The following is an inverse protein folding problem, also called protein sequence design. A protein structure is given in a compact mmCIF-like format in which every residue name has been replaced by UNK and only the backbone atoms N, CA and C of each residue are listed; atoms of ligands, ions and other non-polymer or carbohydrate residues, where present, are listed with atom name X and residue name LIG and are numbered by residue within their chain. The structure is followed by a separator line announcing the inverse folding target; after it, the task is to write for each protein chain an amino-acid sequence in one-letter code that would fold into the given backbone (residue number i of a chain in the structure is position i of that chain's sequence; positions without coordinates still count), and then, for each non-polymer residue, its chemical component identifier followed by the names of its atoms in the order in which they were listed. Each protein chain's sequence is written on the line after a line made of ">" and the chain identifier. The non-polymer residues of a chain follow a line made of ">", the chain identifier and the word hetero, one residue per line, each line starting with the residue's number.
data_IF_413047179793
#
_entry.id   IF_413047179793
#
_cell.length_a   1.000
_cell.length_b   1.000
_cell.length_c   1.000
_cell.angle_alpha   90.00
_cell.angle_beta   90.00
_cell.angle_gamma   90.00
#
_symmetry.space_group_name_H-M   'P 1'
#
loop_
_entity.id
_entity.type
_entity.pdbx_description
1 polymer ?
#
# COMPACT_ATOMS: atom_id res chain seq x y z
N UNK A 1 -20.83 -11.20 -43.86
CA UNK A 1 -19.33 -12.06 -43.01
C UNK A 1 -18.78 -10.01 -42.74
N UNK A 2 -19.01 -10.21 -41.46
CA UNK A 2 -18.01 -9.18 -40.49
C UNK A 2 -17.42 -9.81 -39.40
N UNK A 3 -16.51 -10.64 -39.04
CA UNK A 3 -16.44 -11.24 -38.23
C UNK A 3 -15.03 -10.31 -37.64
N UNK A 4 -15.45 -9.04 -36.89
CA UNK A 4 -14.66 -8.29 -35.90
C UNK A 4 -15.66 -7.49 -35.10
N UNK A 5 -16.25 -7.91 -34.51
CA UNK A 5 -16.61 -6.81 -33.04
C UNK A 5 -16.03 -8.35 -32.12
N UNK A 6 -14.53 -8.00 -32.12
CA UNK A 6 -14.21 -8.30 -30.59
C UNK A 6 -15.00 -7.60 -29.71
N UNK A 7 -15.07 -8.44 -28.03
CA UNK A 7 -16.09 -7.48 -27.28
C UNK A 7 -14.39 -6.87 -26.58
N UNK A 8 -14.56 -5.71 -26.99
CA UNK A 8 -13.52 -4.60 -26.46
C UNK A 8 -13.72 -5.43 -24.50
N UNK A 9 -12.84 -5.11 -24.69
CA UNK A 9 -12.61 -5.45 -22.73
C UNK A 9 -13.76 -4.43 -21.65
N UNK A 10 -14.03 -5.55 -20.51
CA UNK A 10 -15.14 -4.45 -20.27
C UNK A 10 -14.65 -3.21 -19.36
N UNK A 11 -13.20 -3.10 -19.18
CA UNK A 11 -12.10 -2.09 -19.12
C UNK A 11 -12.33 -1.06 -20.26
N UNK A 12 -12.29 -1.15 -21.53
CA UNK A 12 -11.62 -0.20 -22.54
C UNK A 12 -12.96 1.01 -22.47
N UNK A 13 -14.31 0.02 -22.45
CA UNK A 13 -15.29 0.60 -21.93
C UNK A 13 -15.79 1.26 -21.17
N UNK A 14 -15.06 1.02 -19.77
CA UNK A 14 -15.51 1.50 -18.78
C UNK A 14 -14.69 3.09 -19.07
N UNK A 15 -13.12 2.87 -19.41
CA UNK A 15 -12.27 4.03 -19.36
C UNK A 15 -13.17 4.82 -20.42
N UNK A 16 -13.55 4.78 -21.63
CA UNK A 16 -14.27 5.29 -22.55
C UNK A 16 -15.61 6.20 -22.25
N UNK A 17 -16.39 5.16 -21.36
CA UNK A 17 -17.45 5.96 -20.39
C UNK A 17 -17.38 7.31 -19.84
N UNK A 18 -15.72 6.80 -18.96
CA UNK A 18 -15.44 8.22 -17.99
C UNK A 18 -14.39 9.28 -18.73
N UNK A 19 -14.20 9.07 -20.39
CA UNK A 19 -13.84 9.99 -20.91
C UNK A 19 -14.88 10.76 -21.87
N UNK A 20 -15.87 10.17 -21.92
CA UNK A 20 -17.03 10.97 -22.26
C UNK A 20 -17.58 11.27 -21.49
N UNK A 21 -17.61 11.38 -20.15
CA UNK A 21 -18.04 12.24 -18.80
C UNK A 21 -17.16 13.32 -18.89
N UNK A 22 -16.22 13.30 -19.28
CA UNK A 22 -14.85 14.37 -19.58
C UNK A 22 -15.66 14.91 -20.77
N UNK A 23 -15.87 14.84 -21.70
CA UNK A 23 -16.29 15.56 -23.18
C UNK A 23 -17.38 16.09 -23.05
N UNK A 24 -18.26 15.50 -22.67
CA UNK A 24 -19.77 16.44 -21.89
C UNK A 24 -20.19 17.42 -20.70
N UNK A 25 -18.77 17.80 -20.21
CA UNK A 25 -18.26 18.26 -19.17
C UNK A 25 -19.38 17.93 -18.31
N UNK A 26 -19.81 17.04 -17.59
CA UNK A 26 -20.31 16.13 -16.87
C UNK A 26 -19.45 14.94 -15.42
N UNK A 27 -18.21 15.15 -15.30
CA UNK A 27 -17.82 13.98 -14.59
C UNK A 27 -18.48 13.81 -13.34
N UNK A 28 -18.14 12.56 -12.89
CA UNK A 28 -19.31 11.94 -11.80
C UNK A 28 -17.79 11.13 -10.82
N UNK A 29 -17.30 11.93 -9.57
CA UNK A 29 -16.14 11.31 -8.92
C UNK A 29 -16.09 10.03 -8.93
N UNK A 30 -17.70 9.45 -8.36
CA UNK A 30 -17.80 8.01 -8.01
C UNK A 30 -17.76 7.13 -8.89
N UNK A 31 -18.00 7.46 -10.24
CA UNK A 31 -17.93 6.60 -11.46
C UNK A 31 -15.81 6.26 -11.70
N UNK A 32 -15.16 7.65 -11.33
CA UNK A 32 -13.75 7.76 -11.36
C UNK A 32 -13.13 6.50 -10.41
N UNK A 33 -13.61 6.36 -9.21
CA UNK A 33 -13.61 5.61 -7.94
C UNK A 33 -13.61 4.15 -8.21
N UNK A 34 -15.14 4.12 -8.94
CA UNK A 34 -15.37 2.85 -9.19
C UNK A 34 -14.50 1.70 -10.21
N UNK A 35 -14.27 3.10 -11.23
CA UNK A 35 -13.33 1.94 -12.26
C UNK A 35 -12.57 2.04 -11.37
N UNK A 36 -11.91 3.12 -10.81
CA UNK A 36 -10.15 2.82 -10.04
C UNK A 36 -10.06 1.44 -9.28
N UNK A 37 -10.99 0.94 -8.27
CA UNK A 37 -11.30 0.19 -7.41
C UNK A 37 -11.41 -1.05 -8.36
N UNK A 38 -12.04 -1.30 -9.78
CA UNK A 38 -12.25 -2.53 -10.51
C UNK A 38 -10.93 -3.02 -11.12
N UNK A 39 -10.10 -1.49 -11.70
CA UNK A 39 -8.90 -1.66 -12.02
C UNK A 39 -7.31 -2.56 -11.53
N UNK A 40 -7.95 -1.70 -10.19
CA UNK A 40 -6.82 -2.01 -8.80
C UNK A 40 -7.03 -4.05 -8.78
N UNK A 41 -8.58 -3.85 -8.47
CA UNK A 41 -8.93 -5.61 -8.16
C UNK A 41 -8.27 -6.45 -9.38
N UNK A 42 -8.10 -6.13 -10.53
CA UNK A 42 -7.62 -6.79 -11.53
C UNK A 42 -6.62 -7.17 -11.64
N UNK A 43 -5.84 -6.08 -11.58
CA UNK A 43 -4.25 -5.77 -11.38
C UNK A 43 -3.82 -7.06 -10.30
N UNK A 44 -4.58 -7.02 -9.42
CA UNK A 44 -4.29 -8.05 -8.57
C UNK A 44 -5.01 -9.55 -8.38
N UNK A 45 -5.47 -9.59 -9.09
CA UNK A 45 -6.15 -11.06 -9.78
C UNK A 45 -4.91 -11.41 -10.88
N UNK A 46 -4.20 -10.56 -11.59
CA UNK A 46 -3.07 -10.61 -12.67
C UNK A 46 -2.17 -11.10 -11.64
N UNK A 47 -1.69 -10.35 -10.58
CA UNK A 47 -0.32 -10.83 -10.02
C UNK A 47 -0.64 -12.11 -9.24
N UNK A 48 -2.08 -12.64 -8.76
CA UNK A 48 -2.37 -14.07 -8.23
C UNK A 48 -2.05 -15.28 -9.66
N UNK A 49 -2.84 -14.94 -10.24
CA UNK A 49 -2.84 -15.60 -11.21
C UNK A 49 -0.80 -16.17 -11.88
N UNK A 50 -0.45 -14.88 -11.84
CA UNK A 50 0.87 -14.80 -12.47
C UNK A 50 1.86 -15.77 -11.26
N UNK A 51 1.54 -15.28 -10.06
CA UNK A 51 2.45 -16.32 -8.76
C UNK A 51 2.03 -17.89 -9.08
N UNK A 52 0.84 -18.24 -9.67
CA UNK A 52 0.40 -19.33 -9.98
C UNK A 52 1.29 -20.10 -10.69
N UNK A 53 1.34 -19.28 -11.96
CA UNK A 53 2.06 -19.50 -13.03
C UNK A 53 3.57 -19.47 -12.75
N UNK A 54 4.09 -19.08 -11.35
CA UNK A 54 5.62 -18.73 -11.64
C UNK A 54 5.88 -20.18 -10.59
N UNK A 55 4.90 -20.48 -9.60
CA UNK A 55 5.05 -21.11 -8.96
C UNK A 55 4.93 -22.91 -9.47
N UNK A 56 4.54 -23.15 -10.13
CA UNK A 56 3.86 -24.74 -10.91
C UNK A 56 5.39 -24.88 -11.66
N UNK A 57 5.65 -26.31 -11.53
CA UNK A 57 7.15 -26.63 -11.34
C UNK A 57 7.69 -26.94 -13.42
N UNK A 58 6.52 -26.83 -13.88
CA UNK A 58 6.85 -26.86 -15.62
C UNK A 58 6.88 -25.30 -15.74
N UNK A 59 6.75 -24.57 -15.02
CA UNK A 59 6.91 -22.85 -15.70
C UNK A 59 8.43 -22.34 -16.32
N UNK A 60 8.66 -21.23 -17.14
CA UNK A 60 9.47 -20.67 -17.88
C UNK A 60 9.73 -19.70 -17.18
N UNK A 61 11.21 -19.08 -17.07
CA UNK A 61 11.85 -18.19 -16.01
C UNK A 61 10.91 -16.81 -16.35
N UNK A 62 10.94 -16.62 -17.10
CA UNK A 62 9.80 -15.47 -17.82
C UNK A 62 8.90 -15.45 -17.00
N UNK A 63 8.08 -16.41 -16.20
CA UNK A 63 6.91 -16.27 -15.34
C UNK A 63 7.28 -15.59 -14.37
N UNK A 64 8.50 -15.79 -13.06
CA UNK A 64 8.83 -15.16 -12.23
C UNK A 64 9.31 -14.17 -12.66
N UNK A 65 9.62 -13.81 -13.19
CA UNK A 65 10.73 -12.60 -14.09
C UNK A 65 9.47 -11.45 -14.01
N UNK A 66 8.42 -12.02 -14.98
CA UNK A 66 7.11 -10.95 -14.62
C UNK A 66 6.59 -10.89 -13.76
N UNK A 67 6.32 -11.74 -13.04
CA UNK A 67 5.60 -11.88 -11.12
C UNK A 67 6.50 -10.66 -10.05
N UNK A 68 7.84 -11.09 -10.62
CA UNK A 68 8.58 -10.23 -9.90
C UNK A 68 8.54 -8.75 -10.13
N UNK A 69 8.30 -8.25 -11.33
CA UNK A 69 8.21 -6.79 -11.70
C UNK A 69 6.57 -6.16 -11.20
N UNK A 70 5.39 -7.11 -11.53
CA UNK A 70 4.59 -6.59 -11.33
C UNK A 70 3.69 -6.93 -9.75
N UNK A 71 4.59 -7.57 -8.96
CA UNK A 71 4.56 -7.71 -7.48
C UNK A 71 5.63 -6.16 -7.09
N UNK A 72 6.26 -6.32 -7.60
CA UNK A 72 7.25 -4.74 -7.49
C UNK A 72 6.24 -3.66 -7.78
N UNK A 73 5.81 -3.11 -8.61
CA UNK A 73 4.98 -2.17 -8.71
C UNK A 73 3.82 -2.34 -7.66
N UNK A 74 3.30 -3.25 -7.59
CA UNK A 74 2.20 -3.05 -6.34
C UNK A 74 2.67 -3.12 -5.25
N UNK A 75 3.53 -3.00 -4.86
CA UNK A 75 4.59 -2.89 -3.43
C UNK A 75 5.17 -2.10 -3.12
N UNK A 76 5.78 -0.99 -4.40
CA UNK A 76 5.65 0.35 -4.77
C UNK A 76 4.34 1.30 -4.47
N UNK A 77 2.99 0.56 -5.02
CA UNK A 77 2.15 1.71 -4.95
C UNK A 77 1.88 1.51 -3.24
N UNK A 78 1.96 0.20 -2.52
CA UNK A 78 1.50 0.10 -1.19
C UNK A 78 2.32 0.75 -0.24
N UNK A 79 3.19 0.72 -0.55
CA UNK A 79 4.82 1.65 0.06
C UNK A 79 4.27 2.64 0.31
N UNK A 80 4.54 3.76 -0.56
CA UNK A 80 3.30 5.14 -0.81
C UNK A 80 2.25 5.36 0.18
N UNK A 81 1.61 4.23 -0.41
CA UNK A 81 -0.02 4.49 0.64
C UNK A 81 0.26 4.41 2.11
N UNK A 82 1.29 3.43 2.07
CA UNK A 82 1.58 2.82 3.25
C UNK A 82 2.11 4.78 4.31
N UNK A 83 2.86 4.94 3.83
CA UNK A 83 3.57 5.84 4.16
C UNK A 83 2.98 7.41 4.36
N UNK A 84 1.73 7.73 3.50
CA UNK A 84 1.54 8.77 3.89
C UNK A 84 0.03 8.45 5.15
N UNK A 85 -0.32 7.40 4.97
CA UNK A 85 -1.01 6.89 6.27
C UNK A 85 -0.57 6.91 7.85
N UNK A 86 0.79 6.38 8.01
CA UNK A 86 1.92 6.83 8.63
C UNK A 86 1.55 8.19 9.27
N UNK A 87 2.04 9.02 8.27
CA UNK A 87 2.74 10.49 8.41
C UNK A 87 0.99 11.55 8.93
N UNK A 88 -0.23 10.86 8.08
CA UNK A 88 -1.94 11.20 8.52
C UNK A 88 -1.91 10.47 9.70
N UNK A 89 -1.75 9.49 10.44
CA UNK A 89 -1.79 9.13 12.07
C UNK A 89 -0.96 10.07 12.65
N UNK A 90 0.07 10.03 12.12
CA UNK A 90 1.40 10.65 13.05
C UNK A 90 0.59 12.24 13.96
N UNK A 91 -0.40 13.15 13.23
CA UNK A 91 -0.95 14.00 13.72
C UNK A 91 -1.74 13.59 14.69
N UNK A 92 -2.38 12.78 14.63
CA UNK A 92 -3.04 11.85 16.36
C UNK A 92 -2.22 11.96 17.70
N UNK A 93 -1.84 12.67 18.26
CA UNK A 93 -1.25 12.50 19.34
C UNK A 93 -1.50 11.39 20.59
N UNK A 94 -2.40 10.51 20.64
CA UNK A 94 -2.40 9.50 21.42
C UNK A 94 -2.27 8.30 20.71
N UNK A 95 -2.31 8.31 19.08
CA UNK A 95 -1.59 7.12 18.50
C UNK A 95 -0.07 7.52 18.37
N UNK A 96 -0.08 8.75 17.73
CA UNK A 96 2.13 8.79 18.12
C UNK A 96 2.65 8.59 19.54
N UNK A 97 2.03 8.85 20.26
CA UNK A 97 2.85 8.67 21.84
C UNK A 97 2.66 6.77 22.35
N UNK A 98 1.29 6.40 21.30
CA UNK A 98 0.82 4.62 21.73
C UNK A 98 2.12 3.98 20.91
N UNK A 99 2.69 4.14 19.68
CA UNK A 99 3.65 4.22 18.64
C UNK A 99 4.89 4.10 18.81
N UNK A 100 5.46 5.27 20.02
CA UNK A 100 6.38 5.75 20.70
C UNK A 100 6.88 4.96 21.50
N UNK A 101 5.35 4.68 22.17
CA UNK A 101 5.82 3.44 24.00
C UNK A 101 6.11 2.30 23.62
N UNK A 102 5.58 1.67 21.95
CA UNK A 102 5.63 0.28 21.64
C UNK A 102 6.64 0.00 20.61
N UNK A 103 7.23 1.12 20.35
CA UNK A 103 7.83 1.18 18.74
C UNK A 103 9.04 0.37 18.33
N UNK A 104 9.22 -0.12 19.26
CA UNK A 104 11.64 -0.84 19.84
C UNK A 104 10.34 -2.56 19.43
N UNK A 105 9.18 -2.82 20.14
CA UNK A 105 8.87 -4.37 20.13
C UNK A 105 7.88 -4.19 18.84
N UNK A 106 7.55 -3.67 18.29
CA UNK A 106 7.03 -3.43 17.39
C UNK A 106 7.71 -3.75 16.30
N UNK A 107 9.04 -3.08 16.24
CA UNK A 107 9.87 -2.94 14.89
C UNK A 107 10.48 -4.52 15.13
N UNK A 108 10.99 -5.48 16.29
CA UNK A 108 11.59 -6.20 16.67
C UNK A 108 10.76 -7.41 15.89
N UNK A 109 9.35 -7.72 16.42
CA UNK A 109 8.67 -8.12 15.68
C UNK A 109 8.17 -8.22 14.37
N UNK A 110 8.30 -7.83 13.58
CA UNK A 110 8.68 -7.26 12.17
C UNK A 110 10.07 -7.76 11.62
N UNK A 111 11.18 -7.41 12.27
CA UNK A 111 11.83 -7.68 12.12
C UNK A 111 12.07 -9.35 11.75
N UNK A 112 11.88 -9.77 12.42
CA UNK A 112 11.73 -11.66 13.13
C UNK A 112 10.88 -12.33 11.96
N UNK A 113 10.11 -11.30 11.37
CA UNK A 113 8.91 -11.90 10.85
C UNK A 113 7.42 -12.84 11.06
N UNK A 114 8.00 -12.06 12.24
CA UNK A 114 5.95 -12.55 13.30
C UNK A 114 5.31 -11.86 12.89
N UNK A 115 4.21 -11.94 11.65
CA UNK A 115 3.21 -11.45 11.32
C UNK A 115 2.24 -11.13 11.75
N UNK A 116 2.15 -12.13 12.59
CA UNK A 116 0.49 -12.04 13.37
C UNK A 116 0.83 -11.72 14.82
N UNK A 117 1.76 -11.65 15.48
CA UNK A 117 1.91 -10.80 16.48
C UNK A 117 2.43 -9.26 16.44
N UNK A 118 2.84 -9.10 15.01
CA UNK A 118 3.06 -7.80 15.24
C UNK A 118 1.91 -6.99 14.58
N UNK A 119 0.73 -7.50 14.16
CA UNK A 119 -0.73 -7.47 13.56
C UNK A 119 -1.05 -6.65 15.06
N UNK A 120 -1.30 -7.75 15.73
CA UNK A 120 -2.18 -7.82 17.20
C UNK A 120 -1.29 -6.99 18.15
N UNK A 121 -0.11 -6.46 17.84
CA UNK A 121 0.61 -5.53 18.50
C UNK A 121 0.00 -3.96 18.24
N UNK A 122 -0.09 -3.69 17.01
CA UNK A 122 -0.37 -2.41 16.01
C UNK A 122 -1.99 -2.59 16.36
N UNK A 123 -3.17 -3.18 16.21
CA UNK A 123 -4.42 -3.80 16.20
C UNK A 123 -5.00 -3.04 17.82
N UNK A 124 -3.98 -3.40 18.51
CA UNK A 124 -4.26 -3.31 19.84
C UNK A 124 -4.07 -1.63 20.04
N UNK A 125 -3.28 -1.24 19.59
CA UNK A 125 -2.59 0.53 19.39
C UNK A 125 -4.05 1.45 18.88
N UNK A 126 -4.98 0.84 17.78
CA UNK A 126 -5.71 1.70 17.54
C UNK A 126 -6.97 1.32 18.50
N UNK A 127 -7.08 -0.02 18.92
CA UNK A 127 -8.46 0.07 19.56
C UNK A 127 -8.81 0.69 20.92
N UNK A 128 -6.92 0.81 21.35
CA UNK A 128 -7.04 1.64 22.78
C UNK A 128 -7.46 2.73 22.43
N UNK A 129 -6.63 3.37 21.17
CA UNK A 129 -7.07 4.42 20.70
C UNK A 129 -8.62 5.48 20.43
N UNK A 130 -9.44 3.97 20.18
CA UNK A 130 -10.92 3.85 19.38
C UNK A 130 -10.99 4.59 17.98
N UNK A 131 -9.73 4.25 17.56
CA UNK A 131 -9.63 4.51 15.68
C UNK A 131 -9.94 3.45 14.88
N UNK A 132 -10.57 3.35 13.95
CA UNK A 132 -10.47 2.50 13.15
C UNK A 132 -9.66 1.88 13.10
N UNK A 133 -8.96 0.40 12.38
CA UNK A 133 -7.76 0.00 12.15
C UNK A 133 -7.50 0.08 10.10
N UNK A 134 -6.44 0.42 9.76
CA UNK A 134 -6.68 1.34 8.16
C UNK A 134 -6.62 -0.21 7.34
N UNK A 135 -7.28 -0.14 6.86
CA UNK A 135 -7.17 -1.11 5.37
C UNK A 135 -5.86 -1.42 4.43
N UNK A 136 -5.29 -0.17 4.51
CA UNK A 136 -3.74 0.12 3.69
C UNK A 136 -2.97 -1.12 4.72
N UNK A 137 -3.29 -1.07 5.83
CA UNK A 137 -2.17 -2.00 6.60
C UNK A 137 -2.94 -2.97 6.82
N UNK A 138 -4.20 -3.69 6.70
CA UNK A 138 -5.09 -5.03 6.41
C UNK A 138 -4.03 -5.60 5.50
N UNK A 139 -3.82 -4.90 3.99
CA UNK A 139 -3.33 -5.10 2.90
C UNK A 139 -2.04 -5.94 3.41
N UNK A 140 -0.93 -5.13 3.70
CA UNK A 140 0.75 -5.43 4.33
C UNK A 140 0.64 -6.17 5.06
N UNK A 141 -0.85 -7.53 6.07
CA UNK A 141 -0.45 -8.08 6.39
C UNK A 141 -0.80 -9.80 5.54
N UNK A 142 -2.04 -9.17 4.49
CA UNK A 142 -1.64 -10.81 3.73
C UNK A 142 -0.91 -11.72 3.55
N UNK A 143 -0.82 -12.60 3.77
CA UNK A 143 -0.55 -14.00 3.36
C UNK A 143 0.34 -14.06 1.82
N UNK A 144 0.24 -13.77 0.85
CA UNK A 144 0.55 -13.65 -0.22
C UNK A 144 1.67 -12.72 -0.28
N UNK A 145 2.18 -11.69 0.55
CA UNK A 145 3.28 -11.42 0.38
C UNK A 145 4.49 -12.14 1.12
N UNK A 146 5.81 -11.82 0.05
CA UNK A 146 7.17 -12.38 0.60
C UNK A 146 7.31 -12.02 2.61
N UNK A 147 7.59 -12.62 3.48
CA UNK A 147 8.63 -11.77 4.54
C UNK A 147 9.16 -10.80 4.46
N UNK A 148 10.35 -10.79 2.94
CA UNK A 148 10.49 -9.18 2.86
C UNK A 148 9.65 -8.59 2.69
N UNK A 149 8.94 -8.68 1.67
CA UNK A 149 7.78 -7.47 1.16
C UNK A 149 6.98 -6.85 2.24
N UNK A 150 6.60 -7.84 3.00
CA UNK A 150 5.87 -7.31 4.55
C UNK A 150 6.53 -6.73 5.19
N UNK A 151 8.09 -7.00 5.75
CA UNK A 151 9.02 -6.20 6.37
C UNK A 151 8.96 -5.03 5.91
N UNK A 152 9.41 -4.78 4.74
CA UNK A 152 9.92 -3.52 3.78
C UNK A 152 8.28 -2.59 4.39
N UNK A 153 7.16 -3.14 3.91
CA UNK A 153 5.73 -2.22 4.16
C UNK A 153 5.53 -1.92 5.44
N UNK A 154 5.78 -2.76 6.78
CA UNK A 154 5.96 -2.50 7.87
C UNK A 154 7.18 -1.24 8.04
N UNK A 155 8.23 -1.45 7.85
CA UNK A 155 8.76 -0.43 8.56
C UNK A 155 8.94 1.10 7.17
N UNK A 156 8.18 0.57 6.52
CA UNK A 156 7.90 2.06 5.58
C UNK A 156 6.87 2.98 6.37
N UNK A 157 5.91 1.91 6.90
CA UNK A 157 4.51 2.50 8.06
C UNK A 157 5.23 3.07 9.21
N UNK A 158 6.20 1.98 9.90
CA UNK A 158 6.53 2.96 11.27
C UNK A 158 7.62 4.11 11.28
N UNK A 159 8.96 3.63 9.82
CA UNK A 159 9.33 5.01 9.46
C UNK A 159 8.60 6.33 9.67
N UNK A 160 7.43 6.14 8.90
CA UNK A 160 6.71 7.50 8.85
C UNK A 160 5.66 8.04 9.94
N UNK A 161 5.42 7.06 10.70
CA UNK A 161 4.28 7.18 11.80
C UNK A 161 5.56 7.96 12.92
N UNK A 162 6.57 6.71 13.29
CA UNK A 162 7.62 7.63 14.64
C UNK A 162 8.39 8.61 14.00
N UNK A 163 8.88 8.73 13.06
CA UNK A 163 9.64 10.11 11.96
C UNK A 163 9.57 11.15 13.06
N UNK A 164 10.29 12.44 12.53
CA UNK A 164 9.87 13.47 13.52
C UNK A 164 9.54 14.04 12.31
N UNK A 165 8.70 15.59 12.34
CA UNK A 165 8.28 15.89 11.72
C UNK A 165 9.68 16.75 11.18
N UNK A 166 9.77 16.92 9.63
CA UNK A 166 10.76 18.26 9.28
C UNK A 166 10.33 19.40 9.05
N UNK A 167 10.01 19.76 10.08
CA UNK A 167 9.44 20.91 10.09
C UNK A 167 10.15 21.78 12.25
N UNK A 168 11.08 20.41 12.39
CA UNK A 168 11.51 21.06 14.01
C UNK A 168 12.99 21.15 13.58
N UNK A 169 14.24 20.17 13.22
CA UNK A 169 15.08 20.00 12.95
C UNK A 169 16.15 20.96 11.89
N UNK A 170 15.11 21.51 10.88
CA UNK A 170 15.86 22.93 10.80
C UNK A 170 16.49 24.09 11.56
N UNK A 171 15.60 24.14 11.99
CA UNK A 171 15.39 25.48 13.14
C UNK A 171 16.69 25.22 14.37
N UNK A 172 17.36 24.20 14.86
CA UNK A 172 18.07 24.35 15.56
C UNK A 172 19.20 24.22 15.35
N UNK A 173 19.66 24.01 13.78
CA UNK A 173 21.17 23.93 13.58
C UNK A 173 21.44 24.96 12.21
N UNK A 174 20.83 25.75 12.92
CA UNK A 174 21.13 26.93 11.91
C UNK A 174 21.54 28.55 12.37
N UNK A 175 22.34 28.05 13.92
CA UNK A 175 22.63 29.71 14.39
C UNK A 175 24.05 28.94 15.74
N UNK A 176 24.71 28.99 14.93
CA UNK A 176 26.50 29.30 15.77
C UNK A 176 27.35 28.69 14.78
N UNK A 177 27.51 29.89 13.95
CA UNK A 177 29.06 30.16 13.60
C UNK A 177 29.04 31.75 12.95
N UNK A 178 29.48 32.05 14.42
CA UNK A 178 30.31 33.44 14.21
C UNK A 178 31.15 33.41 15.39
N UNK A 179 32.40 33.21 15.34
CA UNK A 179 33.75 34.01 15.64
C UNK A 179 34.48 32.98 15.16
#
# INVERSE_FOLDING_TARGET
>A
MDILSRPESNMERQIEELNNQLREGRPRLEDFRKTYYALRRMWWTFQHVLQWAAEDQRSEKEFQSLYEQVAGHNASDLMESLKRKGFDLKKNADLKSAFDRQAYRILELVRSGKRDDSFHAILRIFVAAKQEFPEKLIEAFKPIYSEGLFKVFLFTFLSAILGQNKSEQEIEKGGDYEK
#
